data_IF_925466789640
#
_entry.id   IF_925466789640
#
_cell.length_a   1.000
_cell.length_b   1.000
_cell.length_c   1.000
_cell.angle_alpha   90.00
_cell.angle_beta   90.00
_cell.angle_gamma   90.00
#
_symmetry.space_group_name_H-M   'P 1'
#
loop_
_entity.id
_entity.type
_entity.pdbx_description
1 polymer ?
#
# COMPACT_ATOMS: atom_id res chain seq x y z
N UNK A 1 12.10 -5.77 -20.05
CA UNK A 1 10.99 -6.07 -19.42
C UNK A 1 10.16 -5.06 -18.81
N UNK A 2 8.64 -5.64 -19.27
CA UNK A 2 8.07 -3.72 -19.30
C UNK A 2 7.80 -3.89 -17.60
N UNK A 3 7.86 -2.71 -17.37
CA UNK A 3 7.82 -2.06 -15.69
C UNK A 3 7.01 -2.58 -15.36
N UNK A 4 5.11 -2.88 -16.18
CA UNK A 4 4.03 -3.44 -15.52
C UNK A 4 4.46 -4.73 -15.11
N UNK A 5 5.19 -5.70 -15.61
CA UNK A 5 5.71 -7.03 -15.20
C UNK A 5 6.50 -6.85 -14.09
N UNK A 6 6.80 -6.11 -13.73
CA UNK A 6 8.58 -5.89 -12.63
C UNK A 6 7.27 -5.34 -10.94
N UNK A 7 6.35 -4.67 -11.49
CA UNK A 7 5.76 -3.94 -10.11
C UNK A 7 4.33 -5.53 -10.15
N UNK A 8 4.15 -6.12 -11.16
CA UNK A 8 3.11 -7.10 -10.71
C UNK A 8 3.98 -8.25 -9.92
N UNK A 9 5.42 -8.39 -11.00
CA UNK A 9 5.86 -9.51 -9.77
C UNK A 9 5.97 -8.91 -8.18
N UNK A 10 6.74 -8.06 -7.94
CA UNK A 10 7.12 -7.37 -6.85
C UNK A 10 5.72 -7.35 -5.79
N UNK A 11 4.87 -6.82 -6.32
CA UNK A 11 3.48 -6.57 -5.43
C UNK A 11 3.29 -8.13 -4.98
N UNK A 12 3.22 -9.14 -6.20
CA UNK A 12 2.45 -10.19 -5.75
C UNK A 12 3.25 -11.21 -5.03
N UNK A 13 4.76 -11.29 -5.24
CA UNK A 13 5.89 -11.49 -4.08
C UNK A 13 5.69 -10.74 -2.76
N UNK A 14 5.50 -9.66 -2.72
CA UNK A 14 5.12 -9.17 -1.03
C UNK A 14 3.73 -9.34 -0.38
N UNK A 15 2.69 -9.50 -1.59
CA UNK A 15 1.19 -10.35 -0.72
C UNK A 15 1.60 -11.38 -0.52
N UNK A 16 2.67 -12.37 -1.52
CA UNK A 16 2.44 -13.56 -0.87
C UNK A 16 3.49 -13.80 0.52
N UNK A 17 4.09 -13.15 0.94
CA UNK A 17 4.85 -13.10 1.85
C UNK A 17 4.63 -12.49 3.33
N UNK A 18 3.41 -11.73 2.90
CA UNK A 18 2.80 -10.99 4.17
C UNK A 18 1.67 -12.60 4.37
N UNK A 19 1.72 -13.53 3.56
CA UNK A 19 0.42 -14.61 4.12
C UNK A 19 1.33 -15.35 4.56
N UNK A 20 2.68 -15.46 3.94
CA UNK A 20 3.31 -16.69 4.31
C UNK A 20 3.97 -16.87 5.84
N UNK A 21 4.75 -15.49 6.04
CA UNK A 21 5.59 -14.96 7.23
C UNK A 21 5.52 -15.47 9.22
N UNK A 22 3.68 -15.94 9.04
CA UNK A 22 3.25 -16.38 10.22
C UNK A 22 1.57 -17.17 9.52
N UNK A 23 1.70 -18.06 10.55
CA UNK A 23 -0.19 -18.62 10.41
C UNK A 23 -0.74 -17.60 11.08
N UNK A 24 -0.96 -16.10 10.77
CA UNK A 24 -1.82 -15.13 10.99
C UNK A 24 -2.69 -16.05 10.45
N UNK A 25 -4.50 -15.51 10.58
CA UNK A 25 -5.95 -15.24 9.38
C UNK A 25 -5.43 -14.10 8.78
N UNK A 26 -4.64 -14.07 8.07
CA UNK A 26 -3.98 -13.51 7.37
C UNK A 26 -5.21 -12.19 6.20
N UNK A 27 -5.54 -11.27 6.79
CA UNK A 27 -6.08 -10.64 6.27
C UNK A 27 -7.24 -10.84 4.99
N UNK A 28 -8.15 -11.21 5.52
CA UNK A 28 -8.95 -12.23 4.63
C UNK A 28 -9.87 -10.79 4.34
N UNK A 29 -10.09 -10.58 3.44
CA UNK A 29 -11.00 -9.22 3.03
C UNK A 29 -12.15 -10.00 1.79
N UNK A 30 -12.80 -9.16 0.99
CA UNK A 30 -14.00 -9.44 0.25
C UNK A 30 -13.22 -8.08 -0.82
N UNK A 31 -11.88 -8.02 -1.14
CA UNK A 31 -11.48 -7.58 -2.26
C UNK A 31 -11.74 -5.85 -2.35
N UNK A 32 -11.79 -5.57 -1.27
CA UNK A 32 -13.40 -4.09 -0.97
C UNK A 32 -11.65 -2.76 -0.90
N UNK A 33 -12.31 -1.82 -1.81
CA UNK A 33 -11.32 -0.87 -1.65
C UNK A 33 -11.64 0.20 -0.27
N UNK A 34 -11.22 0.37 0.83
CA UNK A 34 -11.86 1.53 1.66
C UNK A 34 -11.29 2.75 2.43
N UNK A 35 -11.68 4.16 1.72
CA UNK A 35 -10.91 5.71 2.55
C UNK A 35 -11.25 5.86 3.50
N UNK A 36 -9.76 6.00 4.47
CA UNK A 36 -9.86 6.51 5.82
C UNK A 36 -9.72 7.66 5.47
N UNK A 37 -10.15 8.11 6.94
CA UNK A 37 -9.91 9.81 7.75
C UNK A 37 -8.17 9.42 8.12
N UNK A 38 -7.77 10.53 8.62
CA UNK A 38 -6.69 10.67 9.13
C UNK A 38 -6.27 10.08 10.70
N UNK A 39 -7.80 10.18 11.19
CA UNK A 39 -7.62 9.57 12.85
C UNK A 39 -8.49 8.00 12.81
N UNK A 40 -8.63 7.58 11.99
CA UNK A 40 -8.52 6.20 11.63
C UNK A 40 -7.31 5.49 10.92
N UNK A 41 -6.43 6.49 9.99
CA UNK A 41 -4.90 5.59 9.89
C UNK A 41 -3.96 6.15 11.08
N UNK A 42 -4.67 6.79 11.71
CA UNK A 42 -3.39 6.82 12.95
C UNK A 42 -3.59 5.58 13.69
N UNK A 43 -4.64 4.96 13.58
CA UNK A 43 -5.10 3.86 14.58
C UNK A 43 -5.10 2.58 13.71
N UNK A 44 -4.35 2.31 12.83
CA UNK A 44 -4.86 1.59 11.55
C UNK A 44 -4.21 0.27 12.47
N UNK A 45 -4.41 -1.07 12.62
CA UNK A 45 -4.20 -1.96 13.45
C UNK A 45 -3.85 -3.41 12.22
N UNK A 46 -4.40 -3.42 11.62
CA UNK A 46 -4.24 -4.92 10.74
C UNK A 46 -4.88 -4.64 9.30
N UNK A 47 -3.84 -4.65 8.44
CA UNK A 47 -4.78 -4.87 6.97
C UNK A 47 -3.45 -4.30 6.10
N UNK A 48 -3.75 -3.91 5.68
CA UNK A 48 -3.36 -3.24 4.38
C UNK A 48 -3.15 -2.01 3.71
N UNK A 49 -2.93 -1.05 3.82
CA UNK A 49 -2.76 0.59 3.79
C UNK A 49 -2.09 1.05 2.56
N UNK A 50 -2.46 2.02 1.54
CA UNK A 50 -1.68 3.12 0.76
C UNK A 50 -1.75 4.05 1.11
N UNK A 51 -0.70 4.56 1.54
CA UNK A 51 -0.40 6.63 1.78
C UNK A 51 -0.71 7.12 0.32
N UNK A 52 -1.29 8.05 -0.22
CA UNK A 52 -1.00 9.22 -1.02
C UNK A 52 -0.84 10.22 -0.96
N UNK A 53 0.24 11.12 -1.65
CA UNK A 53 0.54 11.86 -1.47
C UNK A 53 -0.33 13.03 -1.88
N UNK A 54 0.04 13.73 -0.74
CA UNK A 54 -0.63 15.68 -1.54
C UNK A 54 -0.32 16.01 -2.76
N UNK A 55 0.78 16.25 -3.37
CA UNK A 55 1.40 16.59 -4.19
C UNK A 55 0.79 15.85 -5.66
N UNK A 56 0.19 17.01 -6.63
CA UNK A 56 -0.36 17.38 -7.72
C UNK A 56 0.64 16.35 -8.69
N UNK A 57 1.67 16.92 -8.58
CA UNK A 57 2.81 16.23 -9.42
C UNK A 57 2.90 15.13 -9.44
N UNK A 58 2.74 14.30 -8.64
CA UNK A 58 3.00 12.85 -8.69
C UNK A 58 1.22 11.93 -8.55
N UNK A 59 0.35 12.40 -8.80
CA UNK A 59 -1.29 12.19 -8.94
C UNK A 59 -1.41 10.97 -10.07
N UNK A 60 -0.83 11.27 -11.26
CA UNK A 60 -1.08 10.54 -12.23
C UNK A 60 -0.32 8.92 -12.06
N UNK A 61 0.85 8.94 -11.69
CA UNK A 61 2.26 8.11 -10.76
C UNK A 61 1.35 7.34 -9.58
N UNK A 62 0.79 7.89 -8.88
CA UNK A 62 -0.71 7.56 -7.80
C UNK A 62 -1.62 6.95 -7.97
N UNK A 63 -1.92 7.37 -9.15
CA UNK A 63 -3.23 6.76 -9.85
C UNK A 63 -3.36 5.49 -10.61
N UNK A 64 -2.00 5.06 -11.18
CA UNK A 64 -1.42 4.15 -11.78
C UNK A 64 -1.23 3.39 -10.67
N UNK A 65 -0.43 3.62 -9.77
CA UNK A 65 -0.18 2.42 -8.17
C UNK A 65 -1.44 2.10 -7.53
N UNK A 66 -2.59 3.09 -7.46
CA UNK A 66 -3.77 3.13 -6.82
C UNK A 66 -4.04 1.21 -7.39
N UNK A 67 -4.34 1.78 -9.21
CA UNK A 67 -5.25 0.83 -10.07
C UNK A 67 -4.62 -0.51 -9.84
N UNK A 68 -3.13 -0.58 -10.18
CA UNK A 68 -2.63 -2.25 -9.84
C UNK A 68 -2.84 -2.26 -8.47
N UNK A 69 -2.52 -1.88 -7.37
CA UNK A 69 -3.07 -2.46 -5.89
C UNK A 69 -4.49 -2.91 -5.90
N UNK A 70 -5.61 -2.12 -6.61
CA UNK A 70 -6.58 -2.77 -5.93
C UNK A 70 -7.08 -4.13 -7.25
N UNK A 71 -6.23 -3.80 -8.33
CA UNK A 71 -6.42 -5.09 -9.29
C UNK A 71 -5.79 -6.13 -8.58
N UNK A 72 -4.66 -6.17 -7.73
CA UNK A 72 -4.45 -7.38 -7.48
C UNK A 72 -4.68 -7.69 -5.97
N UNK A 73 -5.45 -6.45 -5.20
CA UNK A 73 -6.24 -7.72 -4.09
C UNK A 73 -7.01 -7.75 -4.28
N UNK A 74 -8.26 -6.98 -5.20
CA UNK A 74 -9.37 -7.73 -5.84
C UNK A 74 -8.80 -9.38 -6.23
N UNK A 75 -7.77 -9.67 -6.78
CA UNK A 75 -7.79 -11.19 -7.51
C UNK A 75 -7.18 -11.82 -6.10
N UNK A 76 -7.10 -11.14 -4.99
CA UNK A 76 -6.93 -11.79 -4.28
C UNK A 76 -7.60 -12.07 -2.68
N UNK A 77 -8.63 -11.53 -3.01
CA UNK A 77 -9.70 -10.97 -1.85
C UNK A 77 -9.27 -10.67 -1.13
N UNK A 78 -8.77 -9.42 -0.91
CA UNK A 78 -8.11 -8.44 0.39
C UNK A 78 -8.70 -7.55 0.34
N UNK A 79 -8.34 -6.43 1.07
CA UNK A 79 -9.32 -5.33 1.63
C UNK A 79 -8.16 -4.27 1.37
N UNK A 80 -8.37 -3.51 0.59
CA UNK A 80 -7.43 -1.85 0.61
C UNK A 80 -7.93 -1.29 1.32
N UNK A 81 -7.21 -0.51 1.94
CA UNK A 81 -7.48 0.69 2.60
C UNK A 81 -6.11 2.13 2.18
N UNK A 82 -7.03 2.76 1.75
CA UNK A 82 -6.25 4.55 1.39
C UNK A 82 -6.51 5.64 2.24
N UNK A 83 -5.41 6.13 2.68
CA UNK A 83 -5.44 7.58 3.31
C UNK A 83 -4.79 8.03 1.90
N UNK A 84 -5.91 10.13 1.76
CA UNK A 84 -5.62 10.89 0.78
C UNK A 84 -5.13 11.69 1.70
N UNK A 85 -3.68 12.06 2.12
CA UNK A 85 -2.84 12.95 2.59
C UNK A 85 -3.58 14.45 2.03
N UNK A 86 -3.74 15.20 2.93
CA UNK A 86 -4.22 16.44 2.58
C UNK A 86 -3.02 17.45 2.88
N UNK A 87 -1.83 16.99 3.58
CA UNK A 87 -0.33 17.77 4.08
C UNK A 87 0.52 16.71 3.71
N UNK A 88 1.92 17.34 3.55
CA UNK A 88 3.62 16.45 3.52
C UNK A 88 2.79 15.37 5.17
N UNK A 89 2.77 14.11 4.50
CA UNK A 89 3.01 12.61 5.76
C UNK A 89 4.06 13.03 6.72
N UNK A 90 4.86 13.54 6.67
CA UNK A 90 6.15 14.09 7.64
C UNK A 90 5.55 14.93 8.70
N UNK A 91 4.91 15.65 8.60
CA UNK A 91 3.84 16.21 9.17
C UNK A 91 2.44 15.49 10.06
N UNK A 92 2.64 14.47 9.94
CA UNK A 92 0.81 13.93 10.50
C UNK A 92 1.25 13.28 11.13
N UNK A 93 2.54 12.33 11.86
CA UNK A 93 2.89 11.49 12.55
C UNK A 93 2.24 9.94 12.59
N UNK A 94 2.38 9.74 11.01
CA UNK A 94 2.30 8.26 10.68
C UNK A 94 3.20 7.53 10.68
N UNK A 95 2.77 6.00 10.51
CA UNK A 95 4.17 5.38 10.89
C UNK A 95 4.79 5.15 9.30
N UNK A 96 4.26 5.52 8.30
CA UNK A 96 4.51 5.26 6.86
C UNK A 96 4.25 7.11 6.30
N UNK A 97 5.23 6.78 5.33
CA UNK A 97 5.45 8.22 4.38
C UNK A 97 4.52 8.02 3.01
N UNK A 98 3.66 8.93 2.72
CA UNK A 98 3.17 8.89 0.91
C UNK A 98 4.51 8.09 -0.04
N UNK A 99 3.28 7.53 -1.04
CA UNK A 99 4.23 6.78 -1.87
C UNK A 99 4.14 5.26 -1.46
N UNK A 100 4.09 5.01 -0.01
CA UNK A 100 4.31 3.47 0.68
C UNK A 100 3.33 2.67 0.64
N UNK A 101 3.28 2.03 -0.16
CA UNK A 101 2.24 0.22 0.01
C UNK A 101 2.77 -0.33 0.98
N UNK A 102 1.76 -0.58 2.11
CA UNK A 102 2.10 -0.92 3.73
C UNK A 102 1.09 -2.27 4.07
N UNK A 103 2.29 -3.35 4.94
CA UNK A 103 1.15 -4.13 5.04
C UNK A 103 1.23 -3.80 7.01
N UNK A 104 0.41 -4.04 7.65
CA UNK A 104 -0.09 -4.22 9.37
C UNK A 104 -0.20 -5.27 9.79
N UNK A 105 0.35 -5.19 10.49
CA UNK A 105 -0.34 -6.30 11.90
C UNK A 105 -0.11 -5.88 13.39
N UNK A 106 -1.11 -5.87 13.84
CA UNK A 106 -0.95 -5.65 15.65
C UNK A 106 -0.41 -4.00 15.96
N UNK A 107 -0.73 -3.28 14.74
CA UNK A 107 -0.07 -1.87 14.81
C UNK A 107 1.05 -1.30 14.19
N UNK A 108 1.51 -2.76 13.89
CA UNK A 108 3.21 -2.63 12.98
C UNK A 108 3.28 -2.88 11.84
N UNK A 109 4.78 -2.35 11.02
CA UNK A 109 4.49 -2.37 10.10
C UNK A 109 5.37 -3.84 9.53
N UNK A 110 4.72 -4.82 8.61
CA UNK A 110 5.57 -5.97 8.88
C UNK A 110 6.20 -5.86 7.63
N UNK A 111 5.79 -5.20 6.71
CA UNK A 111 6.31 -5.58 5.00
C UNK A 111 5.70 -4.06 4.40
N UNK A 112 6.71 -3.20 3.38
CA UNK A 112 6.42 -1.95 2.76
C UNK A 112 6.97 -2.18 1.61
N UNK A 113 6.54 -1.75 0.82
CA UNK A 113 7.17 -1.36 -0.38
C UNK A 113 7.00 0.46 -1.04
N UNK A 114 8.53 0.85 -1.12
CA UNK A 114 8.11 2.20 -1.42
C UNK A 114 8.36 2.35 -3.19
N UNK A 115 7.32 3.19 -4.05
CA UNK A 115 7.26 3.80 -4.90
C UNK A 115 8.76 4.68 -5.69
N UNK A 116 9.27 5.01 -4.31
CA UNK A 116 10.69 5.69 -4.65
C UNK A 116 11.67 5.37 -5.31
N UNK A 117 11.57 4.07 -4.01
CA UNK A 117 12.70 2.94 -4.71
C UNK A 117 12.96 2.37 -6.24
N UNK A 118 11.37 2.44 -6.69
CA UNK A 118 10.92 1.73 -7.59
C UNK A 118 11.12 2.10 -8.87
N UNK A 119 11.35 3.98 -8.69
CA UNK A 119 11.80 5.07 -10.17
C UNK A 119 12.91 4.35 -10.88
N UNK A 120 12.77 4.65 -12.10
CA UNK A 120 13.84 3.72 -13.26
C UNK A 120 14.80 3.80 -13.30
N UNK A 121 15.79 4.10 -12.19
CA UNK A 121 17.17 4.38 -12.39
C UNK A 121 17.69 3.17 -11.48
N UNK A 122 16.50 2.36 -11.09
CA UNK A 122 17.18 0.42 -10.45
C UNK A 122 16.99 -0.44 -11.44
N UNK A 123 16.98 -0.19 -12.75
CA UNK A 123 17.42 -1.04 -13.93
C UNK A 123 18.03 -1.52 -14.71
#
# INVERSE_FOLDING_TARGET
MSLKKIFSGCLVLLLVIAVSACGSNGVKGNGRTTELNLEEVKKFETGILYVRSPFESRKEKEDFNIKEIERVAKAKNMDLYIYHAKEDTSKLGLKQNSLTFAFYQDGEIKSKLDFIDLSEDNI
#
